data_IF_212043659987
#
_entry.id   IF_212043659987
#
_cell.length_a   1.000
_cell.length_b   1.000
_cell.length_c   1.000
_cell.angle_alpha   90.00
_cell.angle_beta   90.00
_cell.angle_gamma   90.00
#
_symmetry.space_group_name_H-M   'P 1'
#
loop_
_entity.id
_entity.type
_entity.pdbx_description
1 polymer ?
#
# COMPACT_ATOMS: atom_id res chain seq x y z
N UNK A 1 -54.77 11.44 48.67
CA UNK A 1 -53.56 12.55 47.71
C UNK A 1 -52.47 12.29 47.11
N UNK A 2 -52.67 12.43 45.54
CA UNK A 2 -51.58 12.03 44.73
C UNK A 2 -50.20 12.53 44.47
N UNK A 3 -49.50 12.84 45.22
CA UNK A 3 -48.07 13.87 44.86
C UNK A 3 -47.46 13.44 43.17
N UNK A 4 -47.66 13.98 42.91
CA UNK A 4 -47.24 14.30 40.94
C UNK A 4 -45.63 14.87 40.98
N UNK A 5 -44.44 14.26 40.90
CA UNK A 5 -43.58 14.30 41.10
C UNK A 5 -43.12 15.17 39.57
N UNK A 6 -42.29 16.32 39.20
CA UNK A 6 -41.81 17.03 38.26
C UNK A 6 -40.74 16.05 37.56
N UNK A 7 -40.71 15.86 36.28
CA UNK A 7 -40.07 15.60 35.51
C UNK A 7 -38.56 16.51 35.41
N UNK A 8 -37.07 15.45 35.98
CA UNK A 8 -35.97 16.00 35.97
C UNK A 8 -35.57 16.51 34.61
N UNK A 9 -35.62 18.49 35.15
CA UNK A 9 -34.81 19.18 34.07
C UNK A 9 -33.98 18.53 33.35
N UNK A 10 -33.76 18.88 31.85
CA UNK A 10 -32.49 18.65 30.94
C UNK A 10 -31.40 19.78 31.63
N UNK A 11 -30.16 19.38 32.57
CA UNK A 11 -29.53 19.71 32.69
C UNK A 11 -28.09 19.72 32.09
N UNK A 12 -28.80 19.78 30.65
CA UNK A 12 -27.81 19.95 29.41
C UNK A 12 -27.17 21.10 28.67
N UNK A 13 -27.60 22.11 29.23
CA UNK A 13 -27.38 22.89 27.98
C UNK A 13 -26.33 24.09 28.73
N UNK A 14 -26.02 24.71 29.80
CA UNK A 14 -25.08 25.47 30.30
C UNK A 14 -23.59 25.48 30.31
N UNK A 15 -23.28 23.69 31.25
CA UNK A 15 -21.77 23.15 30.41
C UNK A 15 -21.23 23.48 29.16
N UNK A 16 -22.44 22.77 28.23
CA UNK A 16 -21.57 22.84 27.16
C UNK A 16 -21.83 24.17 26.01
N UNK A 17 -22.39 25.28 26.62
CA UNK A 17 -22.26 26.59 26.13
C UNK A 17 -21.13 27.26 26.93
N UNK A 18 -20.49 27.10 27.97
CA UNK A 18 -19.27 27.41 28.79
C UNK A 18 -18.04 27.05 28.19
N UNK A 19 -17.91 25.57 27.18
CA UNK A 19 -16.59 25.14 26.69
C UNK A 19 -17.00 25.84 25.82
N UNK A 20 -17.48 26.40 24.89
CA UNK A 20 -17.77 27.02 23.57
C UNK A 20 -17.32 28.18 23.89
N UNK A 21 -17.52 28.90 24.94
CA UNK A 21 -16.94 30.68 24.79
C UNK A 21 -15.87 30.36 26.09
N UNK A 22 -15.18 29.51 26.37
CA UNK A 22 -13.81 29.64 26.81
C UNK A 22 -12.58 29.32 25.54
N UNK A 23 -13.36 28.85 24.21
CA UNK A 23 -11.99 28.57 23.27
C UNK A 23 -11.29 27.04 23.90
N UNK A 24 -11.93 26.32 25.07
CA UNK A 24 -11.12 25.08 25.52
C UNK A 24 -11.43 24.13 24.62
N UNK A 25 -11.35 24.09 23.32
CA UNK A 25 -11.46 22.77 23.03
C UNK A 25 -9.71 22.30 22.47
N UNK A 26 -8.88 21.98 23.63
CA UNK A 26 -7.85 21.41 24.22
C UNK A 26 -8.24 20.19 23.70
N UNK A 27 -8.55 19.70 22.61
CA UNK A 27 -8.42 17.96 22.51
C UNK A 27 -6.50 17.80 22.73
N UNK A 28 -6.21 17.50 24.00
CA UNK A 28 -4.51 17.35 23.69
C UNK A 28 -4.25 16.35 22.30
N UNK A 29 -3.42 17.54 21.58
CA UNK A 29 -2.63 16.60 20.80
C UNK A 29 -2.31 14.98 21.08
N UNK A 30 -2.20 13.47 20.82
CA UNK A 30 -2.06 12.94 21.11
C UNK A 30 -0.53 12.59 21.76
N UNK A 31 -0.22 12.13 23.22
CA UNK A 31 1.11 12.37 23.20
C UNK A 31 2.13 11.06 22.67
N UNK A 32 3.05 11.23 22.43
CA UNK A 32 4.50 10.07 21.82
C UNK A 32 3.89 8.81 22.36
N UNK A 33 3.85 8.54 23.66
CA UNK A 33 2.99 7.76 24.40
C UNK A 33 1.77 7.02 23.40
N UNK A 34 0.60 7.41 23.85
CA UNK A 34 -0.43 7.55 23.49
C UNK A 34 -0.36 7.05 21.96
N UNK A 35 0.34 7.72 20.59
CA UNK A 35 0.26 6.99 19.54
C UNK A 35 1.07 5.92 19.73
N UNK A 36 1.85 5.60 20.59
CA UNK A 36 2.46 4.01 20.52
C UNK A 36 1.56 3.32 20.49
N UNK A 37 0.71 3.36 21.39
CA UNK A 37 -0.21 2.61 22.13
C UNK A 37 -0.99 2.44 20.93
N UNK A 38 -1.82 3.27 20.46
CA UNK A 38 -2.55 3.25 19.43
C UNK A 38 -1.91 2.64 18.17
N UNK A 39 -0.75 2.53 18.04
CA UNK A 39 0.39 1.72 17.02
C UNK A 39 0.11 0.01 17.65
N UNK A 40 0.56 -0.17 18.72
CA UNK A 40 0.66 -1.51 19.11
C UNK A 40 -1.10 -2.12 18.98
N UNK A 41 -2.64 -1.44 19.74
CA UNK A 41 -3.57 -1.91 18.79
C UNK A 41 -3.66 -2.58 17.35
N UNK A 42 -2.85 -0.97 16.39
CA UNK A 42 -2.67 -1.83 14.86
C UNK A 42 -2.09 -3.27 14.57
N UNK A 43 -1.19 -3.28 15.65
CA UNK A 43 -0.39 -4.11 15.26
C UNK A 43 -0.58 -6.11 15.67
N UNK A 44 -1.67 -5.34 16.91
CA UNK A 44 -2.75 -6.87 17.29
C UNK A 44 -3.63 -6.69 16.61
N UNK A 45 -4.70 -6.13 15.77
CA UNK A 45 -5.62 -6.15 14.64
C UNK A 45 -5.04 -6.60 13.37
N UNK A 46 -3.61 -6.29 13.08
CA UNK A 46 -2.86 -6.91 11.37
C UNK A 46 -2.60 -8.51 12.12
N UNK A 47 -2.10 -8.67 13.20
CA UNK A 47 -1.61 -10.10 14.19
C UNK A 47 -3.12 -11.00 14.04
N UNK A 48 -4.38 -10.65 14.26
CA UNK A 48 -5.42 -10.93 13.87
C UNK A 48 -6.00 -12.06 12.60
N UNK A 49 -5.39 -11.50 12.13
CA UNK A 49 -5.39 -12.05 10.50
C UNK A 49 -4.20 -12.79 10.03
N UNK A 50 -4.12 -14.50 10.61
CA UNK A 50 -3.18 -15.18 10.65
C UNK A 50 -2.97 -15.80 9.31
N UNK A 51 -3.70 -15.66 8.62
CA UNK A 51 -3.70 -16.22 7.16
C UNK A 51 -3.79 -15.20 6.17
N UNK A 52 -3.13 -13.56 6.51
CA UNK A 52 -2.66 -12.90 5.60
C UNK A 52 -1.45 -12.38 5.86
N UNK A 53 -0.13 -13.29 5.02
CA UNK A 53 1.39 -13.14 5.11
C UNK A 53 1.74 -11.45 5.04
N UNK A 54 0.38 -10.35 4.55
CA UNK A 54 1.03 -9.48 4.21
C UNK A 54 0.25 -8.41 5.13
N UNK A 55 -0.51 -8.51 5.93
CA UNK A 55 -0.79 -8.40 7.44
C UNK A 55 0.30 -8.59 8.33
N UNK A 56 0.58 -10.06 8.81
CA UNK A 56 1.93 -10.57 9.52
C UNK A 56 3.05 -9.68 9.36
N UNK A 57 3.28 -9.27 7.88
CA UNK A 57 4.43 -8.96 7.65
C UNK A 57 4.48 -7.44 8.18
N UNK A 58 3.48 -6.40 7.93
CA UNK A 58 3.11 -5.35 8.46
C UNK A 58 3.37 -4.85 10.04
N UNK A 59 2.71 -5.90 10.70
CA UNK A 59 2.67 -5.69 12.33
C UNK A 59 4.17 -6.02 12.66
N UNK A 60 4.77 -6.78 11.93
CA UNK A 60 6.58 -7.38 12.43
C UNK A 60 7.20 -6.08 12.15
N UNK A 61 7.41 -5.35 10.72
CA UNK A 61 7.83 -4.13 10.48
C UNK A 61 7.46 -2.85 11.61
N UNK A 62 6.44 -2.67 11.67
CA UNK A 62 5.68 -1.76 13.09
C UNK A 62 6.06 -2.03 14.02
N UNK A 63 6.32 -3.54 14.71
CA UNK A 63 7.13 -3.84 15.71
C UNK A 63 8.20 -3.37 16.02
N UNK A 64 8.87 -3.76 14.89
CA UNK A 64 10.58 -4.04 14.83
C UNK A 64 10.69 -2.17 14.56
N UNK A 65 10.21 -1.19 14.09
CA UNK A 65 10.19 0.18 13.79
C UNK A 65 10.00 0.97 15.40
N UNK A 66 8.68 0.08 16.53
CA UNK A 66 8.52 0.84 17.54
C UNK A 66 9.65 0.49 18.72
N UNK A 67 10.38 -0.64 18.21
CA UNK A 67 11.53 -0.83 19.17
C UNK A 67 12.61 -0.38 18.93
N UNK A 68 13.19 -0.15 17.69
CA UNK A 68 14.52 0.18 17.09
C UNK A 68 14.68 1.56 17.40
N UNK A 69 13.22 1.97 16.49
CA UNK A 69 13.56 3.40 16.69
C UNK A 69 13.96 4.37 15.71
N UNK A 70 14.03 3.19 14.06
CA UNK A 70 14.66 3.61 13.36
C UNK A 70 13.92 4.07 11.85
N UNK A 71 14.28 3.73 10.77
CA UNK A 71 13.65 4.34 9.70
C UNK A 71 12.46 2.65 9.16
N UNK A 72 11.27 3.30 9.08
CA UNK A 72 10.12 2.60 9.02
C UNK A 72 10.04 1.62 7.85
N UNK A 73 10.63 2.33 6.90
CA UNK A 73 11.13 1.83 5.08
C UNK A 73 12.04 0.86 5.26
N UNK A 74 12.95 1.15 6.12
CA UNK A 74 13.95 -0.16 6.64
C UNK A 74 13.45 -1.29 7.26
N UNK A 75 12.73 -0.76 8.35
CA UNK A 75 11.94 -1.72 9.02
C UNK A 75 10.94 -2.69 8.07
N UNK A 76 9.96 -2.44 7.54
CA UNK A 76 9.58 -2.60 6.65
C UNK A 76 10.26 -3.30 5.05
N UNK A 77 11.44 -3.48 5.00
CA UNK A 77 12.24 -3.64 3.80
C UNK A 77 12.05 -3.11 2.63
N UNK A 78 11.22 -1.87 2.38
CA UNK A 78 10.71 -0.84 1.16
C UNK A 78 11.86 -0.27 0.97
N UNK A 79 13.06 0.11 1.98
CA UNK A 79 14.20 0.54 1.52
C UNK A 79 15.06 -0.15 0.51
N UNK A 80 15.50 0.08 -0.76
CA UNK A 80 16.15 -0.43 -1.94
C UNK A 80 17.56 -0.86 -1.25
N UNK A 81 18.34 -2.21 -1.61
CA UNK A 81 20.13 -2.10 -1.48
C UNK A 81 20.73 -1.66 -1.88
N UNK A 82 21.75 -0.86 -1.57
CA UNK A 82 22.21 0.14 -2.49
C UNK A 82 22.68 -0.60 -3.90
N UNK A 83 22.47 0.47 -5.16
CA UNK A 83 21.72 0.25 -6.51
C UNK A 83 20.97 -0.64 -6.82
N UNK A 84 19.56 -0.82 -5.85
CA UNK A 84 18.39 -1.27 -5.82
C UNK A 84 17.93 -0.43 -6.66
N UNK A 85 17.88 0.50 -7.15
CA UNK A 85 16.76 1.48 -7.54
C UNK A 85 15.15 1.07 -7.97
N UNK A 86 15.30 0.17 -8.77
CA UNK A 86 14.26 -0.77 -8.83
C UNK A 86 13.57 -1.81 -8.31
N UNK A 87 14.26 -1.92 -6.78
CA UNK A 87 13.40 -3.15 -5.90
C UNK A 87 12.66 -1.75 -4.85
N UNK A 88 12.45 -0.33 -5.20
CA UNK A 88 11.33 0.19 -4.28
C UNK A 88 10.45 0.27 -4.77
N UNK A 89 9.39 -0.04 -3.59
CA UNK A 89 7.65 -0.58 -4.42
C UNK A 89 7.33 0.27 -5.06
N UNK A 90 7.46 1.65 -5.28
CA UNK A 90 6.87 2.53 -5.96
C UNK A 90 7.33 2.47 -7.39
N UNK A 91 8.48 1.82 -7.69
CA UNK A 91 9.10 1.96 -9.20
C UNK A 91 8.73 0.28 -9.30
N UNK A 92 8.98 -0.53 -8.71
CA UNK A 92 8.99 -1.89 -8.62
C UNK A 92 7.39 -2.60 -8.97
N UNK A 93 6.75 -1.73 -8.54
CA UNK A 93 5.10 -2.44 -8.45
C UNK A 93 4.67 -2.25 -10.53
N UNK A 94 5.00 -0.44 -10.70
CA UNK A 94 4.60 -0.70 -12.11
C UNK A 94 5.77 -1.22 -12.97
N UNK A 95 6.82 -2.04 -12.77
CA UNK A 95 7.48 -3.17 -13.51
C UNK A 95 7.03 -4.41 -13.74
N UNK A 96 6.24 -4.76 -12.35
CA UNK A 96 6.00 -6.02 -12.60
C UNK A 96 4.34 -6.08 -12.85
N UNK A 97 3.47 -5.18 -12.47
CA UNK A 97 2.39 -5.00 -13.49
C UNK A 97 2.57 -4.83 -15.09
N UNK A 98 3.40 -4.32 -15.46
CA UNK A 98 3.66 -4.03 -17.14
C UNK A 98 4.17 -5.60 -17.23
N UNK A 99 5.65 -6.08 -16.79
CA UNK A 99 5.67 -7.47 -16.89
C UNK A 99 4.77 -8.38 -17.21
N UNK A 100 3.75 -8.71 -16.02
CA UNK A 100 2.57 -8.97 -16.03
C UNK A 100 1.65 -9.04 -17.14
N UNK A 101 1.40 -8.00 -17.68
CA UNK A 101 0.36 -8.15 -18.95
C UNK A 101 1.14 -8.06 -20.20
N UNK A 102 2.77 -7.92 -20.38
CA UNK A 102 3.44 -8.11 -21.40
C UNK A 102 3.22 -9.69 -21.85
N UNK A 103 3.24 -10.78 -20.54
CA UNK A 103 3.13 -11.95 -20.67
C UNK A 103 1.85 -12.56 -21.48
N UNK A 104 0.87 -11.74 -20.16
CA UNK A 104 -0.90 -12.05 -20.27
C UNK A 104 -0.62 -11.71 -22.22
N UNK A 105 -0.36 -10.41 -22.67
CA UNK A 105 -0.32 -10.30 -24.19
C UNK A 105 0.17 -11.28 -25.16
N UNK A 106 1.28 -11.77 -24.40
CA UNK A 106 2.51 -12.82 -25.19
C UNK A 106 1.42 -14.16 -25.52
N UNK A 107 0.89 -14.47 -24.00
CA UNK A 107 -0.46 -15.49 -24.02
C UNK A 107 -1.08 -15.80 -25.66
N UNK A 108 -1.86 -14.06 -26.03
CA UNK A 108 -2.89 -14.43 -26.93
C UNK A 108 -1.96 -14.48 -28.09
N UNK A 109 -0.98 -14.27 -28.85
CA UNK A 109 -0.40 -13.97 -29.27
C UNK A 109 -0.31 -15.21 -30.15
N UNK A 110 -0.58 -15.98 -31.62
CA UNK A 110 -0.40 -16.84 -32.79
C UNK A 110 1.06 -16.99 -32.86
N UNK A 111 1.84 -16.29 -33.40
CA UNK A 111 2.92 -16.25 -33.50
C UNK A 111 3.94 -17.02 -32.78
N UNK A 112 4.42 -18.34 -33.57
CA UNK A 112 5.48 -18.88 -32.41
C UNK A 112 6.77 -18.44 -31.75
N UNK A 113 7.18 -17.52 -32.06
CA UNK A 113 8.15 -16.70 -31.47
C UNK A 113 7.45 -15.42 -30.81
N UNK A 114 6.70 -15.70 -29.54
CA UNK A 114 6.07 -14.46 -29.34
C UNK A 114 6.96 -13.59 -28.95
N UNK A 115 8.11 -13.84 -28.78
CA UNK A 115 9.19 -12.53 -27.89
C UNK A 115 9.79 -11.90 -29.29
N UNK A 116 9.92 -12.32 -30.82
CA UNK A 116 9.85 -11.46 -31.45
C UNK A 116 8.58 -10.71 -31.99
N UNK A 117 7.74 -11.23 -32.15
CA UNK A 117 6.21 -10.82 -32.39
C UNK A 117 5.73 -9.54 -31.11
N UNK A 118 6.11 -9.24 -29.81
CA UNK A 118 6.14 -8.56 -29.04
C UNK A 118 7.62 -7.12 -29.30
N UNK A 119 8.40 -7.60 -29.59
CA UNK A 119 9.19 -6.92 -29.77
C UNK A 119 9.39 -5.93 -30.94
N UNK A 120 8.33 -6.58 -32.06
CA UNK A 120 8.23 -5.98 -33.35
C UNK A 120 6.85 -5.03 -32.65
N UNK A 121 6.07 -5.11 -32.34
CA UNK A 121 4.76 -4.95 -31.34
C UNK A 121 5.42 -3.63 -30.75
N UNK A 122 6.42 -3.14 -29.90
CA UNK A 122 6.93 -2.45 -29.08
C UNK A 122 7.70 -1.36 -30.02
N UNK A 123 8.56 -1.47 -30.87
CA UNK A 123 8.91 -0.72 -32.13
C UNK A 123 8.04 0.30 -32.96
N UNK A 124 6.88 -0.54 -33.27
CA UNK A 124 5.86 -0.15 -33.73
C UNK A 124 4.79 1.17 -33.20
N UNK A 125 5.03 0.90 -32.07
CA UNK A 125 4.50 1.69 -30.68
C UNK A 125 2.81 0.89 -30.89
N UNK A 126 2.55 -0.06 -31.17
CA UNK A 126 1.06 -1.07 -31.61
C UNK A 126 0.61 -0.57 -30.40
N UNK A 127 -0.91 -0.08 -30.49
CA UNK A 127 -1.77 0.63 -29.13
C UNK A 127 -2.20 -0.14 -28.17
N UNK A 128 -1.92 -1.54 -28.11
CA UNK A 128 -2.14 -2.66 -26.69
C UNK A 128 -0.37 -2.00 -26.49
N UNK A 129 0.52 -2.23 -26.50
CA UNK A 129 1.72 -1.64 -26.24
C UNK A 129 1.39 -0.25 -24.97
N UNK A 130 0.81 0.63 -25.99
CA UNK A 130 0.49 1.88 -25.53
C UNK A 130 -0.24 2.07 -24.59
N UNK A 131 -1.67 1.30 -24.79
CA UNK A 131 -2.26 0.91 -23.54
C UNK A 131 -1.24 0.14 -22.12
N UNK A 132 -0.61 -0.58 -22.34
CA UNK A 132 0.34 -1.22 -21.24
C UNK A 132 0.90 -0.21 -20.17
N UNK A 133 1.81 0.54 -21.73
CA UNK A 133 2.48 2.11 -21.37
C UNK A 133 1.49 2.68 -20.10
N UNK A 134 0.34 3.29 -20.48
CA UNK A 134 -0.61 4.03 -20.31
C UNK A 134 -1.25 3.31 -18.71
N UNK A 135 -1.58 2.30 -18.56
CA UNK A 135 -2.27 1.54 -17.21
C UNK A 135 -1.00 1.23 -16.22
N UNK A 136 0.26 0.90 -16.88
CA UNK A 136 1.03 0.38 -15.58
C UNK A 136 2.21 1.86 -15.29
N UNK A 137 2.04 2.79 -16.37
CA UNK A 137 2.70 4.00 -16.00
C UNK A 137 4.40 3.51 -16.40
N UNK A 138 5.07 2.52 -17.28
CA UNK A 138 6.35 2.09 -17.34
C UNK A 138 6.14 1.55 -18.74
N UNK A 139 7.09 2.12 -19.57
CA UNK A 139 7.72 1.47 -20.87
C UNK A 139 7.88 0.18 -20.66
N UNK A 140 7.93 -0.39 -21.99
CA UNK A 140 8.41 -1.37 -22.76
C UNK A 140 9.96 -1.32 -21.81
N UNK A 141 10.03 -3.01 -21.70
CA UNK A 141 11.87 -2.83 -21.81
C UNK A 141 12.30 -3.09 -22.73
N UNK A 142 13.87 -3.22 -22.90
CA UNK A 142 14.60 -3.44 -24.01
C UNK A 142 14.25 -4.97 -24.50
N UNK A 143 14.36 -5.55 -25.80
CA UNK A 143 14.71 -6.45 -26.46
C UNK A 143 14.90 -7.61 -25.36
N UNK A 144 15.98 -7.29 -25.07
CA UNK A 144 16.73 -8.92 -23.77
C UNK A 144 15.84 -8.95 -22.89
N UNK A 145 15.70 -7.65 -22.84
CA UNK A 145 14.21 -7.81 -20.89
C UNK A 145 13.18 -8.01 -21.34
N UNK A 146 12.49 -8.26 -22.02
CA UNK A 146 11.37 -8.85 -23.00
C UNK A 146 11.44 -10.58 -23.50
N UNK A 147 12.73 -10.56 -23.96
CA UNK A 147 12.93 -12.11 -23.76
C UNK A 147 13.11 -12.51 -22.45
N UNK A 148 13.78 -12.21 -21.47
CA UNK A 148 13.74 -12.90 -20.18
C UNK A 148 12.47 -12.72 -19.50
N UNK A 149 11.47 -11.60 -19.53
CA UNK A 149 10.21 -11.71 -19.15
C UNK A 149 9.73 -13.08 -19.44
N UNK A 150 9.85 -13.50 -20.34
CA UNK A 150 9.10 -14.66 -21.48
C UNK A 150 9.63 -16.34 -21.01
N UNK A 151 11.08 -15.54 -20.89
CA UNK A 151 12.03 -17.26 -20.37
C UNK A 151 11.43 -17.17 -18.94
N UNK A 152 11.41 -16.59 -18.14
CA UNK A 152 11.47 -16.65 -16.26
C UNK A 152 10.06 -17.43 -15.50
N UNK A 153 9.48 -17.96 -16.63
CA UNK A 153 8.11 -19.10 -16.28
C UNK A 153 8.43 -20.29 -16.21
N UNK A 154 9.76 -20.68 -16.86
CA UNK A 154 10.58 -21.83 -16.91
C UNK A 154 10.69 -22.45 -15.61
N UNK A 155 10.75 -21.99 -14.76
CA UNK A 155 11.43 -22.81 -13.38
C UNK A 155 10.66 -22.44 -12.19
N UNK A 156 9.44 -22.48 -11.74
CA UNK A 156 8.61 -22.75 -10.70
C UNK A 156 7.79 -23.85 -11.10
#
# INVERSE_FOLDING_TARGET
MKTMQPPAEVSGGLGAMAAWLTGETANPLPTPADRGEQLHKVIDLLRAFPDDPAARWCADGFEAWLKDGHDLQAALGLRPRQGGAYDVPARALPLQRRDAALRDLAATLTDPNKARALVAMVRERHPLILRIEAETCAAPGSTSHIKRILHSTAGD
#
